data_IF_791564294978
#
_entry.id   IF_791564294978
#
_cell.length_a   1.000
_cell.length_b   1.000
_cell.length_c   1.000
_cell.angle_alpha   90.00
_cell.angle_beta   90.00
_cell.angle_gamma   90.00
#
_symmetry.space_group_name_H-M   'P 1'
#
loop_
_entity.id
_entity.type
_entity.pdbx_description
1 polymer ?
#
# COMPACT_ATOMS: atom_id res chain seq x y z
N UNK A 1 17.08 2.91 0.25
CA UNK A 1 17.35 3.92 -1.00
C UNK A 1 17.17 3.42 -2.15
N UNK A 2 15.83 3.48 -2.91
CA UNK A 2 15.62 2.97 -4.28
C UNK A 2 15.49 4.20 -4.94
N UNK A 3 16.77 4.02 -6.04
CA UNK A 3 17.00 4.91 -7.18
C UNK A 3 16.14 4.23 -8.63
N UNK A 4 14.85 4.96 -8.46
CA UNK A 4 14.02 4.74 -9.72
C UNK A 4 14.79 5.41 -11.03
N UNK A 5 15.16 4.69 -12.12
CA UNK A 5 15.90 5.14 -13.31
C UNK A 5 15.25 5.11 -14.13
N UNK A 6 14.19 5.77 -15.11
CA UNK A 6 13.56 5.78 -15.98
C UNK A 6 14.32 4.25 -17.48
N UNK A 7 13.74 4.01 -17.35
CA UNK A 7 13.99 2.50 -18.49
C UNK A 7 13.15 2.56 -19.98
N UNK A 8 14.04 3.07 -20.78
CA UNK A 8 13.43 3.43 -22.19
C UNK A 8 14.59 2.20 -22.43
N UNK A 9 13.52 0.59 -22.94
CA UNK A 9 14.56 -0.53 -23.60
C UNK A 9 15.63 -0.72 -22.91
N UNK A 10 15.49 -1.86 -21.87
CA UNK A 10 16.44 -3.27 -21.62
C UNK A 10 16.58 -4.13 -22.59
N UNK A 11 17.74 -4.12 -23.57
CA UNK A 11 18.20 -4.66 -24.63
C UNK A 11 19.52 -5.74 -23.75
N UNK A 12 19.52 -7.42 -23.57
CA UNK A 12 20.35 -8.10 -23.16
C UNK A 12 20.61 -9.36 -24.35
N UNK A 13 22.26 -9.65 -24.69
CA UNK A 13 22.62 -10.36 -25.73
C UNK A 13 21.74 -11.75 -25.51
N UNK A 14 21.13 -12.62 -24.65
CA UNK A 14 20.48 -13.78 -24.45
C UNK A 14 19.16 -13.83 -25.01
N UNK A 15 18.51 -14.58 -25.92
CA UNK A 15 17.56 -14.57 -26.72
C UNK A 15 16.47 -15.13 -26.29
N UNK A 16 15.99 -14.49 -25.24
CA UNK A 16 14.89 -15.31 -24.58
C UNK A 16 13.13 -14.13 -25.42
N UNK A 17 12.59 -14.99 -25.41
CA UNK A 17 11.42 -14.86 -26.25
C UNK A 17 10.65 -13.93 -25.92
N UNK A 18 10.15 -12.57 -26.83
CA UNK A 18 9.56 -11.67 -26.94
C UNK A 18 8.38 -11.97 -26.03
N UNK A 19 7.87 -11.49 -24.87
CA UNK A 19 6.15 -11.75 -24.11
C UNK A 19 5.32 -10.73 -25.15
N UNK A 20 4.84 -10.94 -25.71
CA UNK A 20 3.86 -10.15 -26.22
C UNK A 20 2.95 -9.49 -25.15
N UNK A 21 3.08 -7.81 -25.91
CA UNK A 21 1.86 -6.94 -24.85
C UNK A 21 1.18 -7.26 -25.30
N UNK A 22 -0.18 -7.16 -24.25
CA UNK A 22 -0.87 -7.34 -24.79
C UNK A 22 -1.63 -6.25 -25.61
N UNK A 23 -2.46 -6.31 -26.78
CA UNK A 23 -2.80 -4.97 -27.35
C UNK A 23 -3.40 -4.31 -26.10
N UNK A 24 -3.46 -3.11 -26.28
CA UNK A 24 -3.33 -2.10 -25.17
C UNK A 24 -4.59 -1.59 -26.12
N UNK A 25 -6.25 -2.13 -25.89
CA UNK A 25 -7.24 -1.18 -26.44
C UNK A 25 -6.97 0.09 -25.90
N UNK A 26 -7.96 1.03 -25.72
CA UNK A 26 -7.46 2.83 -25.87
C UNK A 26 -7.99 2.92 -24.14
N UNK A 27 -7.37 3.58 -23.21
CA UNK A 27 -7.25 4.20 -22.00
C UNK A 27 -8.24 4.83 -21.91
N UNK A 28 -9.11 5.25 -21.06
CA UNK A 28 -10.27 6.17 -20.23
C UNK A 28 -9.15 7.00 -19.58
N UNK A 29 -8.85 8.52 -20.19
CA UNK A 29 -8.80 9.33 -19.59
C UNK A 29 -8.93 9.88 -18.97
N UNK A 30 -8.19 10.04 -17.36
CA UNK A 30 -8.55 11.22 -16.53
C UNK A 30 -7.74 12.04 -15.89
N UNK A 31 -7.84 12.99 -16.16
CA UNK A 31 -7.65 14.67 -15.95
C UNK A 31 -7.76 15.54 -14.76
N UNK A 32 -6.79 15.17 -14.25
CA UNK A 32 -7.03 16.21 -12.47
C UNK A 32 -6.69 18.03 -13.12
N UNK A 33 -7.12 18.59 -12.23
CA UNK A 33 -7.12 19.91 -12.34
C UNK A 33 -6.21 20.97 -12.18
N UNK A 34 -5.19 20.09 -12.03
CA UNK A 34 -3.78 20.76 -11.62
C UNK A 34 -3.07 20.59 -13.23
N UNK A 35 -3.34 20.56 -14.21
CA UNK A 35 -2.37 19.92 -15.35
C UNK A 35 -1.05 19.23 -15.41
N UNK A 36 -1.09 18.54 -14.57
CA UNK A 36 0.27 17.64 -14.19
C UNK A 36 0.06 16.35 -15.26
N UNK A 37 0.78 16.17 -16.43
CA UNK A 37 0.83 14.81 -16.97
C UNK A 37 -0.28 13.63 -16.46
N UNK A 38 -0.95 13.54 -17.13
CA UNK A 38 -1.72 11.94 -16.60
C UNK A 38 -0.76 10.61 -16.85
N UNK A 39 -0.58 10.49 -15.70
CA UNK A 39 0.62 9.26 -15.44
C UNK A 39 -0.59 7.69 -15.63
N UNK A 40 -0.39 7.62 -16.98
CA UNK A 40 -1.09 6.23 -17.17
C UNK A 40 -1.06 4.89 -16.22
N UNK A 41 -1.64 4.45 -15.30
CA UNK A 41 -1.24 3.59 -14.33
C UNK A 41 -1.92 2.42 -14.81
N UNK A 42 -1.04 1.41 -15.19
CA UNK A 42 -1.58 -0.18 -15.42
C UNK A 42 -1.66 -0.77 -14.07
N UNK A 43 -2.34 -2.55 -13.94
CA UNK A 43 -2.46 -3.25 -13.51
C UNK A 43 -1.25 -4.39 -14.64
N UNK A 44 -0.12 -4.98 -13.77
CA UNK A 44 0.55 -5.99 -14.14
C UNK A 44 -0.26 -7.47 -13.23
N UNK A 45 -0.50 -8.41 -13.46
CA UNK A 45 -1.49 -9.42 -13.23
C UNK A 45 -3.14 -9.09 -13.31
N UNK A 46 -4.12 -10.63 -12.86
CA UNK A 46 -5.45 -10.31 -12.70
C UNK A 46 -5.37 -10.55 -11.23
N UNK A 47 -6.55 -9.03 -11.59
CA UNK A 47 -7.71 -8.71 -10.33
C UNK A 47 -9.15 -9.33 -9.88
N UNK A 48 -9.41 -9.69 -11.16
CA UNK A 48 -11.01 -9.89 -11.58
C UNK A 48 -11.58 -10.60 -10.19
N UNK A 49 -12.36 -10.56 -9.42
CA UNK A 49 -13.44 -11.16 -8.61
C UNK A 49 -12.25 -10.97 -7.10
N UNK A 50 -11.31 -10.66 -7.02
CA UNK A 50 -10.24 -11.12 -6.10
C UNK A 50 -10.09 -9.50 -5.31
N UNK A 51 -9.82 -10.30 -4.07
CA UNK A 51 -9.68 -9.18 -3.15
C UNK A 51 -8.24 -8.40 -3.27
N UNK A 52 -7.74 -7.23 -3.29
CA UNK A 52 -6.71 -6.86 -3.60
C UNK A 52 -6.24 -6.32 -2.27
N UNK A 53 -4.63 -5.95 -1.72
CA UNK A 53 -4.19 -5.98 -0.91
C UNK A 53 -2.88 -5.09 -1.58
N UNK A 54 -3.12 -3.72 -1.30
CA UNK A 54 -1.55 -3.23 -1.61
C UNK A 54 -0.63 -2.53 -0.22
N UNK A 55 0.47 -3.26 -0.29
CA UNK A 55 1.50 -3.05 0.82
C UNK A 55 2.32 -2.56 0.92
N UNK A 56 2.63 -1.05 2.04
CA UNK A 56 3.97 -0.13 2.40
C UNK A 56 4.20 -0.45 3.43
N UNK A 57 5.24 0.19 3.38
CA UNK A 57 5.91 0.75 4.91
C UNK A 57 5.21 1.80 5.08
N UNK A 58 4.87 2.80 4.84
CA UNK A 58 4.14 4.10 5.31
C UNK A 58 3.52 5.11 4.58
N UNK A 59 2.38 5.64 5.08
CA UNK A 59 1.95 6.92 3.93
C UNK A 59 1.71 8.09 4.93
N UNK A 60 1.96 8.73 3.94
CA UNK A 60 1.73 10.40 4.51
C UNK A 60 0.97 10.92 3.66
N UNK A 61 0.89 10.95 2.10
CA UNK A 61 0.19 11.19 0.99
C UNK A 61 -0.99 10.28 0.94
N UNK A 62 -2.18 10.44 0.89
CA UNK A 62 -3.20 8.92 0.41
C UNK A 62 -3.24 9.03 -1.45
N UNK A 63 -2.97 10.18 -2.06
CA UNK A 63 -3.09 10.40 -3.20
C UNK A 63 -3.06 9.23 -4.02
N UNK A 64 -1.55 8.71 -3.98
CA UNK A 64 -1.65 7.61 -4.64
C UNK A 64 -1.68 6.38 -4.59
N UNK A 65 -2.57 5.94 -3.34
CA UNK A 65 -3.16 4.79 -3.07
C UNK A 65 -4.35 4.83 -3.06
N UNK A 66 -5.60 5.93 -3.44
CA UNK A 66 -6.67 6.27 -4.01
C UNK A 66 -7.07 5.70 -5.43
N UNK A 67 -5.36 6.82 -6.08
CA UNK A 67 -5.30 6.51 -7.79
C UNK A 67 -5.40 4.66 -7.83
N UNK A 68 -4.85 4.21 -6.74
CA UNK A 68 -4.00 2.69 -7.07
C UNK A 68 -5.74 2.17 -6.99
N UNK A 69 -6.49 2.11 -5.61
CA UNK A 69 -7.39 1.69 -5.82
C UNK A 69 -8.82 1.84 -6.69
N UNK A 70 -8.75 2.90 -7.57
CA UNK A 70 -9.77 3.20 -8.72
C UNK A 70 -9.41 2.21 -9.47
N UNK A 71 -7.99 1.95 -9.67
CA UNK A 71 -7.55 1.56 -11.04
C UNK A 71 -7.56 0.07 -11.07
N UNK A 72 -7.56 -0.63 -9.40
CA UNK A 72 -7.76 -1.98 -9.08
C UNK A 72 -9.51 -1.89 -9.38
N UNK A 73 -10.20 -1.72 -8.89
CA UNK A 73 -11.76 -1.88 -8.64
C UNK A 73 -12.05 -1.59 -10.15
N UNK A 74 -11.41 -0.93 -11.22
CA UNK A 74 -11.92 -0.79 -12.84
C UNK A 74 -11.22 -2.04 -13.52
N UNK A 75 -10.32 -2.75 -12.73
CA UNK A 75 -10.16 -3.79 -13.50
C UNK A 75 -11.01 -5.34 -12.47
N UNK A 76 -11.75 -4.65 -11.76
CA UNK A 76 -12.60 -5.73 -11.07
C UNK A 76 -12.13 -6.89 -10.06
N UNK A 77 -11.19 -5.82 -9.29
CA UNK A 77 -10.96 -6.50 -7.78
C UNK A 77 -12.65 -5.70 -6.84
N UNK A 78 -12.52 -6.90 -5.94
CA UNK A 78 -13.67 -6.89 -5.16
C UNK A 78 -13.91 -5.95 -4.55
N UNK A 79 -12.66 -6.21 -3.40
CA UNK A 79 -12.54 -4.97 -2.39
C UNK A 79 -10.81 -4.88 -2.49
N UNK A 80 -10.20 -3.65 -1.92
CA UNK A 80 -9.26 -2.85 -2.29
C UNK A 80 -8.69 -2.79 -0.42
N UNK A 81 -7.81 -3.19 -0.14
CA UNK A 81 -7.10 -3.02 1.38
C UNK A 81 -5.85 -2.18 1.13
N UNK A 82 -5.77 -1.51 1.95
CA UNK A 82 -4.52 -0.97 1.97
C UNK A 82 -3.45 -1.24 3.83
N UNK A 83 -2.53 -1.78 3.81
CA UNK A 83 -1.92 -2.19 4.87
C UNK A 83 -0.62 -1.44 4.74
N UNK A 84 -0.30 -0.72 5.98
CA UNK A 84 0.93 -0.02 6.15
C UNK A 84 1.17 -0.10 7.52
N UNK A 85 3.05 -0.29 7.37
CA UNK A 85 3.67 0.04 8.86
C UNK A 85 2.94 1.03 9.71
N UNK A 86 3.67 2.32 8.82
CA UNK A 86 3.32 3.67 9.42
C UNK A 86 2.73 4.53 8.59
N UNK A 87 1.18 4.65 9.69
CA UNK A 87 0.81 5.96 8.86
C UNK A 87 0.29 7.51 9.40
N UNK A 88 1.25 8.42 8.63
CA UNK A 88 1.48 9.75 9.22
C UNK A 88 0.35 10.58 9.01
N UNK A 89 -0.06 9.83 7.65
CA UNK A 89 -2.03 10.75 7.30
C UNK A 89 -2.09 11.95 7.42
N UNK A 90 -1.06 12.77 6.44
CA UNK A 90 -0.75 14.39 7.01
C UNK A 90 -1.91 15.18 6.53
N UNK A 91 -2.73 16.51 7.09
CA UNK A 91 -2.97 17.38 6.59
C UNK A 91 -4.85 16.58 6.27
N UNK A 92 -5.60 16.84 5.08
CA UNK A 92 -6.55 16.06 4.67
C UNK A 92 -6.58 14.40 4.29
N UNK A 93 -5.74 14.33 4.42
CA UNK A 93 -4.93 12.35 4.06
C UNK A 93 -6.29 11.25 4.81
N UNK A 94 -7.18 11.30 5.86
CA UNK A 94 -7.77 10.60 6.55
C UNK A 94 -9.49 11.21 5.65
N UNK A 95 -9.83 12.25 5.75
CA UNK A 95 -10.73 12.63 4.88
C UNK A 95 -11.24 12.03 2.93
N UNK A 96 -9.45 11.93 2.95
CA UNK A 96 -9.54 11.83 1.41
C UNK A 96 -9.85 10.00 1.17
N UNK A 97 -9.41 9.67 2.26
CA UNK A 97 -9.33 7.82 2.45
C UNK A 97 -10.53 7.23 2.63
N UNK A 98 -11.15 8.18 4.01
CA UNK A 98 -12.83 7.96 3.92
C UNK A 98 -13.60 8.08 2.81
N UNK A 99 -13.09 8.72 1.76
CA UNK A 99 -14.10 9.49 0.31
C UNK A 99 -13.93 8.71 -0.56
N UNK A 100 -12.54 7.81 -0.76
CA UNK A 100 -11.78 6.81 -1.63
C UNK A 100 -13.02 5.82 -1.62
N UNK A 101 -12.41 4.99 -3.02
CA UNK A 101 -12.76 3.27 -3.25
C UNK A 101 -11.68 2.50 -2.76
N UNK A 102 -10.98 3.04 -1.72
CA UNK A 102 -10.44 2.36 -0.81
C UNK A 102 -11.14 1.55 0.31
N UNK A 103 -11.53 -0.13 0.85
CA UNK A 103 -12.56 0.12 1.51
C UNK A 103 -11.92 -0.46 3.27
N UNK A 104 -10.67 -0.53 3.01
CA UNK A 104 -10.16 -0.38 4.48
C UNK A 104 -8.38 -0.01 4.22
N UNK A 105 -8.16 0.86 5.44
CA UNK A 105 -6.46 0.81 5.90
C UNK A 105 -6.18 0.58 7.32
N UNK A 106 -5.21 -0.39 6.82
CA UNK A 106 -4.85 -1.53 8.16
C UNK A 106 -3.79 -0.58 8.63
N UNK A 107 -2.95 -0.05 9.53
CA UNK A 107 -1.51 0.74 9.95
C UNK A 107 -1.57 -0.01 11.26
N UNK A 108 -0.25 0.20 11.52
CA UNK A 108 0.16 0.14 13.01
C UNK A 108 -0.43 1.31 13.98
N UNK A 109 -0.17 0.98 15.64
CA UNK A 109 0.29 1.98 16.04
C UNK A 109 1.66 2.64 16.37
N UNK A 110 2.52 2.53 15.78
CA UNK A 110 3.92 2.97 15.39
C UNK A 110 3.88 4.82 15.53
N UNK A 111 2.86 5.22 15.43
CA UNK A 111 2.47 6.84 14.85
C UNK A 111 1.19 7.20 15.70
N UNK A 112 1.34 7.96 16.59
CA UNK A 112 -0.35 8.00 17.05
C UNK A 112 -1.37 8.99 15.82
N UNK A 113 -2.46 8.28 15.85
CA UNK A 113 -3.47 8.43 15.53
C UNK A 113 -4.92 8.02 15.18
N UNK A 114 -5.24 8.71 16.68
CA UNK A 114 -6.55 8.41 17.32
C UNK A 114 -7.21 9.13 17.14
N UNK A 115 -7.04 10.52 16.82
CA UNK A 115 -7.71 11.96 16.22
C UNK A 115 -8.14 11.44 14.33
N UNK A 116 -7.19 10.93 13.94
CA UNK A 116 -7.17 10.59 12.26
C UNK A 116 -8.28 9.29 12.37
N UNK A 117 -8.56 8.30 13.22
CA UNK A 117 -9.66 7.42 12.87
C UNK A 117 -10.64 8.17 13.63
N UNK A 118 -11.07 9.04 14.16
CA UNK A 118 -12.05 10.00 14.59
C UNK A 118 -12.82 10.46 13.00
N UNK A 119 -12.27 10.88 12.32
CA UNK A 119 -12.19 11.25 11.09
C UNK A 119 -12.57 10.55 9.83
N UNK A 120 -11.92 9.08 9.90
CA UNK A 120 -11.83 7.91 9.26
C UNK A 120 -12.20 6.72 9.56
N UNK A 121 -13.70 6.08 9.09
CA UNK A 121 -14.15 4.79 9.97
C UNK A 121 -13.57 3.70 9.70
N UNK A 122 -12.46 3.94 8.16
CA UNK A 122 -11.84 2.53 7.66
C UNK A 122 -10.73 2.75 7.88
N UNK A 123 -9.95 3.26 9.04
CA UNK A 123 -8.66 3.13 9.53
C UNK A 123 -9.22 2.13 10.74
N UNK A 124 -8.19 0.97 10.60
CA UNK A 124 -8.14 0.02 11.56
C UNK A 124 -6.81 -0.05 11.88
N UNK A 125 -6.43 -0.48 13.33
CA UNK A 125 -4.79 -0.12 14.02
C UNK A 125 -4.65 -1.71 14.62
N UNK A 126 -3.37 -2.34 14.15
CA UNK A 126 -2.61 -3.33 14.86
C UNK A 126 -1.70 -2.79 15.76
N UNK A 127 -1.95 -3.51 17.32
CA UNK A 127 -1.31 -2.63 17.92
C UNK A 127 0.05 -3.70 17.94
N UNK A 128 1.34 -3.13 18.49
CA UNK A 128 2.62 -3.59 17.87
C UNK A 128 3.44 -3.64 19.53
N UNK A 129 2.53 -2.79 20.91
CA UNK A 129 3.28 -2.80 21.92
C UNK A 129 3.77 -4.34 22.42
N UNK A 130 2.63 -4.98 22.23
CA UNK A 130 3.67 -6.63 22.81
C UNK A 130 4.70 -6.97 22.02
N UNK A 131 4.78 -6.62 20.64
CA UNK A 131 6.06 -6.83 19.78
C UNK A 131 6.97 -6.26 20.30
N UNK A 132 7.27 -4.55 20.65
CA UNK A 132 7.91 -3.97 21.04
C UNK A 132 8.78 -4.25 22.72
N UNK A 133 7.51 -4.77 23.48
CA UNK A 133 7.76 -5.09 25.04
C UNK A 133 8.93 -6.34 24.63
N UNK A 134 8.31 -7.37 23.95
CA UNK A 134 9.04 -8.58 24.26
C UNK A 134 10.27 -8.53 23.30
N UNK A 135 10.75 -7.51 22.31
CA UNK A 135 11.81 -7.44 21.82
C UNK A 135 12.65 -6.72 22.61
N UNK A 136 11.97 -5.34 23.76
CA UNK A 136 13.05 -5.10 25.01
C UNK A 136 13.14 -5.92 26.01
N UNK A 137 12.27 -6.77 26.17
CA UNK A 137 12.60 -8.06 27.07
C UNK A 137 13.85 -8.88 26.82
N UNK A 138 13.73 -9.50 25.77
CA UNK A 138 14.81 -10.19 24.69
C UNK A 138 16.28 -9.39 25.05
N UNK A 139 16.16 -8.34 24.68
CA UNK A 139 17.49 -7.55 24.77
C UNK A 139 18.19 -7.79 26.19
N UNK A 140 17.07 -7.28 27.29
CA UNK A 140 17.73 -6.37 28.42
C UNK A 140 18.43 -7.99 28.56
N UNK A 141 17.34 -9.60 28.69
CA UNK A 141 18.19 -10.73 29.04
C UNK A 141 19.19 -11.22 27.98
N UNK A 142 19.29 -10.67 26.85
CA UNK A 142 20.27 -11.60 26.12
C UNK A 142 19.83 -12.33 24.60
N UNK A 143 18.83 -12.62 25.28
CA UNK A 143 17.67 -13.71 24.47
C UNK A 143 17.87 -12.84 22.99
N UNK A 144 17.78 -14.10 22.42
CA UNK A 144 17.54 -14.31 20.61
C UNK A 144 16.00 -13.45 20.13
N UNK A 145 16.33 -12.31 19.40
CA UNK A 145 15.81 -11.51 18.81
C UNK A 145 14.27 -12.20 17.53
N UNK A 146 15.31 -13.27 16.85
CA UNK A 146 15.28 -13.72 15.79
C UNK A 146 13.55 -14.74 15.96
N UNK A 147 13.61 -15.31 17.63
CA UNK A 147 11.99 -15.36 17.51
C UNK A 147 10.89 -14.76 17.14
N UNK A 148 10.95 -13.48 17.17
CA UNK A 148 9.93 -12.56 16.95
C UNK A 148 9.48 -12.23 15.23
N UNK A 149 10.67 -12.75 14.30
CA UNK A 149 10.18 -12.73 12.78
C UNK A 149 9.15 -14.11 12.59
N UNK A 150 9.06 -14.68 13.59
CA UNK A 150 8.59 -16.30 13.03
C UNK A 150 6.76 -16.22 14.16
N UNK A 151 6.98 -16.10 15.27
CA UNK A 151 6.32 -16.32 16.30
C UNK A 151 5.78 -14.84 17.09
N UNK A 152 5.19 -14.28 16.03
CA UNK A 152 4.00 -13.11 17.01
C UNK A 152 2.61 -13.53 17.34
N UNK A 153 2.68 -13.05 18.76
CA UNK A 153 1.42 -12.97 19.16
C UNK A 153 0.50 -11.89 18.61
N UNK A 154 -0.56 -12.19 18.12
CA UNK A 154 -1.63 -10.91 17.95
C UNK A 154 -2.58 -10.93 19.30
N UNK A 155 -2.73 -10.24 19.83
CA UNK A 155 -4.23 -10.29 20.94
C UNK A 155 -4.75 -9.78 20.12
N UNK A 156 -6.18 -10.54 20.51
CA UNK A 156 -7.16 -10.33 19.54
C UNK A 156 -8.42 -8.98 20.06
#
# INVERSE_FOLDING_TARGET
MLKFHCATKLTSPDGIKEFPLPKLEHPSHFVNSAGLRSRTTYVVGDVRDKIAVIVNDLIDDASPYIVASQVLKSNGAKEVYVVVTHGILSGCGPEQVQSSDIDGLIMTNTVEHEEKKKRCNKIKTIDISGLLSEAIRRIHNGESIAYLFRNVSVDE
#
